data_IF_304259115604
#
_entry.id   IF_304259115604
#
_cell.length_a   1.000
_cell.length_b   1.000
_cell.length_c   1.000
_cell.angle_alpha   90.00
_cell.angle_beta   90.00
_cell.angle_gamma   90.00
#
_symmetry.space_group_name_H-M   'P 1'
#
loop_
_entity.id
_entity.type
_entity.pdbx_description
1 polymer ?
#
# COMPACT_ATOMS: atom_id res chain seq x y z
N UNK A 1 45.00 -16.54 13.46
CA UNK A 1 44.30 -16.74 12.45
C UNK A 1 43.23 -15.68 12.23
N UNK A 2 43.42 -14.46 11.63
CA UNK A 2 42.47 -13.34 11.60
C UNK A 2 41.31 -13.82 10.71
N UNK A 3 39.97 -13.59 11.45
CA UNK A 3 38.83 -13.75 10.76
C UNK A 3 38.46 -12.89 9.87
N UNK A 4 38.72 -12.98 8.21
CA UNK A 4 38.73 -12.50 7.25
C UNK A 4 37.03 -11.62 7.50
N UNK A 5 37.44 -10.84 7.29
CA UNK A 5 36.03 -9.76 7.21
C UNK A 5 35.01 -9.85 6.57
N UNK A 6 34.45 -11.53 6.29
CA UNK A 6 33.88 -11.66 5.35
C UNK A 6 32.30 -11.10 5.00
N UNK A 7 31.85 -10.89 4.08
CA UNK A 7 30.71 -9.96 4.11
C UNK A 7 29.56 -10.86 4.25
N UNK A 8 28.44 -10.31 4.97
CA UNK A 8 27.57 -11.20 4.87
C UNK A 8 26.24 -10.71 4.59
N UNK A 9 25.06 -11.35 4.50
CA UNK A 9 23.95 -10.83 3.82
C UNK A 9 23.35 -9.68 4.27
N UNK A 10 23.54 -9.90 6.16
CA UNK A 10 23.29 -8.52 6.86
C UNK A 10 24.13 -7.26 6.65
N UNK A 11 24.96 -7.59 6.59
CA UNK A 11 26.28 -6.22 6.20
C UNK A 11 26.09 -5.48 4.92
N UNK A 12 25.95 -6.37 4.05
CA UNK A 12 25.65 -6.25 2.51
C UNK A 12 24.31 -5.63 2.66
N UNK A 13 23.16 -6.12 2.65
CA UNK A 13 21.43 -5.10 2.38
C UNK A 13 21.66 -4.06 3.50
N UNK A 14 22.56 -3.92 4.52
CA UNK A 14 22.84 -2.97 5.21
C UNK A 14 23.48 -1.73 4.77
N UNK A 15 24.27 -2.30 4.02
CA UNK A 15 24.99 -1.33 3.32
C UNK A 15 24.46 -0.61 2.34
N UNK A 16 23.70 -1.61 1.38
CA UNK A 16 23.03 -1.38 -0.17
C UNK A 16 21.69 -0.80 0.60
N UNK A 17 20.93 -0.66 1.72
CA UNK A 17 19.93 0.08 2.04
C UNK A 17 20.45 1.59 2.02
N UNK A 18 22.03 2.22 2.94
CA UNK A 18 22.22 3.44 3.62
C UNK A 18 22.55 4.14 2.04
N UNK A 19 23.50 3.46 0.54
CA UNK A 19 23.48 3.29 -0.33
C UNK A 19 22.23 4.24 -1.22
N UNK A 20 21.27 3.80 -0.85
CA UNK A 20 20.27 3.50 -2.08
C UNK A 20 18.83 4.36 -1.29
N UNK A 21 18.98 4.71 -0.28
CA UNK A 21 17.91 5.22 0.44
C UNK A 21 17.41 6.95 0.16
N UNK A 22 18.62 7.25 -0.30
CA UNK A 22 17.93 8.60 -1.09
C UNK A 22 17.09 8.79 -2.28
N UNK A 23 17.12 7.60 -3.13
CA UNK A 23 16.89 7.15 -4.17
C UNK A 23 15.03 7.05 -4.26
N UNK A 24 14.17 7.15 -2.53
CA UNK A 24 13.23 6.46 -2.33
C UNK A 24 12.40 7.69 -1.86
N UNK A 25 11.01 7.20 -2.02
CA UNK A 25 10.06 8.67 -0.87
C UNK A 25 10.24 7.74 0.22
N UNK A 26 9.58 8.27 1.35
CA UNK A 26 9.71 7.85 2.69
C UNK A 26 8.88 7.01 3.44
N UNK A 27 7.98 6.89 2.51
CA UNK A 27 7.09 5.26 2.46
C UNK A 27 7.90 4.32 1.79
N UNK A 28 8.50 4.03 0.64
CA UNK A 28 9.16 3.27 0.19
C UNK A 28 10.79 2.82 1.43
N UNK A 29 11.14 4.21 1.99
CA UNK A 29 12.16 3.77 2.33
C UNK A 29 11.92 3.46 3.73
N UNK A 30 10.64 3.83 4.21
CA UNK A 30 10.28 2.92 5.58
C UNK A 30 10.11 1.37 5.22
N UNK A 31 9.36 1.01 3.96
CA UNK A 31 8.96 -0.35 3.77
C UNK A 31 10.01 -1.48 3.48
N UNK A 32 11.14 -0.82 2.91
CA UNK A 32 12.35 -1.38 2.50
C UNK A 32 13.16 -1.54 3.90
N UNK A 33 13.65 -0.42 5.30
CA UNK A 33 13.79 -0.55 6.30
C UNK A 33 13.06 -1.91 7.37
N UNK A 34 11.82 -1.61 6.81
CA UNK A 34 11.00 -3.07 7.67
C UNK A 34 11.47 -4.37 7.42
N UNK A 35 11.35 -4.31 5.95
CA UNK A 35 11.78 -5.90 4.96
C UNK A 35 13.60 -6.57 5.63
N UNK A 36 14.09 -5.23 5.89
CA UNK A 36 15.69 -5.36 6.13
C UNK A 36 16.11 -5.74 7.65
N UNK A 37 15.44 -4.81 8.44
CA UNK A 37 16.15 -5.12 9.76
C UNK A 37 15.31 -5.91 10.34
N UNK A 38 13.73 -5.99 10.53
CA UNK A 38 12.78 -6.90 10.77
C UNK A 38 12.69 -8.49 10.00
N UNK A 39 12.82 -8.72 9.28
CA UNK A 39 13.29 -9.38 8.75
C UNK A 39 14.38 -10.33 7.67
N UNK A 40 14.79 -10.01 7.22
CA UNK A 40 15.97 -10.43 6.57
C UNK A 40 17.28 -10.89 6.96
N UNK A 41 17.70 -9.52 7.96
CA UNK A 41 18.60 -8.99 8.50
C UNK A 41 18.65 -10.46 9.97
N UNK A 42 17.44 -10.30 10.92
CA UNK A 42 17.10 -11.76 11.80
C UNK A 42 17.06 -12.76 11.35
N UNK A 43 16.75 -13.24 9.93
CA UNK A 43 16.36 -14.53 9.35
C UNK A 43 18.11 -15.23 8.86
N UNK A 44 18.76 -14.37 7.96
CA UNK A 44 20.11 -14.81 7.33
C UNK A 44 20.78 -13.62 7.67
N UNK A 45 20.58 -12.72 8.21
CA UNK A 45 21.53 -12.00 7.75
C UNK A 45 23.36 -12.08 8.21
N UNK A 46 23.36 -13.69 9.14
CA UNK A 46 24.49 -14.11 9.98
C UNK A 46 25.61 -14.76 8.63
N UNK A 47 24.83 -15.16 7.76
CA UNK A 47 25.20 -15.91 6.58
C UNK A 47 26.23 -15.08 5.57
N UNK A 48 27.15 -15.77 5.42
CA UNK A 48 27.69 -15.17 4.34
C UNK A 48 27.66 -15.07 2.92
N UNK A 49 27.80 -14.27 2.20
CA UNK A 49 27.24 -14.04 1.34
C UNK A 49 27.67 -15.21 0.04
N UNK A 50 29.06 -15.35 -0.26
CA UNK A 50 29.42 -16.95 -0.68
C UNK A 50 29.06 -17.98 -0.29
N UNK A 51 28.15 -17.86 1.35
CA UNK A 51 27.83 -19.41 1.72
C UNK A 51 25.52 -19.47 1.70
N UNK A 52 25.51 -18.39 0.70
CA UNK A 52 24.30 -18.43 0.67
C UNK A 52 23.60 -19.26 -0.50
N UNK A 53 23.03 -20.09 -0.69
CA UNK A 53 22.25 -21.11 -1.26
C UNK A 53 21.06 -21.11 -1.18
N UNK A 54 20.31 -21.44 -2.26
CA UNK A 54 18.54 -21.46 -2.62
C UNK A 54 18.16 -22.76 -1.71
N UNK A 55 18.68 -23.58 -1.02
CA UNK A 55 18.19 -24.16 0.24
C UNK A 55 17.99 -22.92 1.59
N UNK A 56 18.99 -22.41 1.50
CA UNK A 56 19.15 -21.58 2.95
C UNK A 56 18.13 -20.28 2.29
N UNK A 57 17.89 -20.01 1.69
CA UNK A 57 16.92 -18.90 1.00
C UNK A 57 15.49 -19.94 0.66
N UNK A 58 15.24 -20.79 0.53
CA UNK A 58 13.91 -21.32 0.76
C UNK A 58 14.01 -21.24 2.29
N UNK A 59 14.56 -21.97 3.09
CA UNK A 59 14.25 -22.39 4.32
C UNK A 59 13.64 -21.21 4.81
N UNK A 60 14.25 -20.10 4.71
CA UNK A 60 14.48 -18.66 5.18
C UNK A 60 12.54 -17.99 4.97
N UNK A 61 12.50 -18.36 3.31
CA UNK A 61 11.11 -18.06 3.39
C UNK A 61 10.03 -19.12 4.35
N UNK A 62 10.16 -20.42 4.57
CA UNK A 62 9.20 -21.36 5.22
C UNK A 62 9.11 -20.36 6.59
N UNK A 63 10.34 -20.19 7.36
CA UNK A 63 10.38 -19.69 8.31
C UNK A 63 9.76 -18.52 8.63
N UNK A 64 9.59 -17.99 7.23
CA UNK A 64 8.79 -16.12 7.68
C UNK A 64 7.37 -16.86 7.68
N UNK A 65 6.90 -18.26 6.81
CA UNK A 65 5.77 -18.08 6.76
C UNK A 65 4.85 -18.69 8.19
N UNK A 66 5.80 -19.38 8.72
CA UNK A 66 5.75 -20.50 10.16
C UNK A 66 5.42 -19.58 11.43
N UNK A 67 6.39 -18.16 10.74
CA UNK A 67 6.30 -16.66 11.60
C UNK A 67 4.67 -16.29 11.66
N UNK A 68 4.06 -16.31 10.71
CA UNK A 68 2.72 -16.16 10.28
C UNK A 68 2.92 -14.43 9.26
N UNK A 69 4.08 -14.54 8.61
CA UNK A 69 3.85 -13.84 7.18
C UNK A 69 3.13 -14.41 6.01
N UNK A 70 1.68 -13.61 5.54
CA UNK A 70 1.25 -13.83 4.39
C UNK A 70 2.13 -14.05 3.30
N UNK A 71 1.85 -14.63 2.37
CA UNK A 71 2.69 -15.11 1.29
C UNK A 71 3.20 -13.78 0.39
N UNK A 72 2.09 -12.65 -0.02
CA UNK A 72 2.32 -11.50 -0.05
C UNK A 72 3.32 -11.16 0.58
N UNK A 73 4.01 -10.66 1.98
CA UNK A 73 4.64 -10.21 2.65
C UNK A 73 6.32 -10.97 2.07
N UNK A 74 5.75 -12.45 2.31
CA UNK A 74 7.06 -12.99 1.26
C UNK A 74 7.51 -12.78 0.25
N UNK A 75 6.37 -12.49 -0.41
CA UNK A 75 6.79 -12.18 -2.13
C UNK A 75 7.65 -10.99 -1.71
N UNK A 76 7.07 -10.00 -0.85
CA UNK A 76 8.13 -8.49 -0.77
C UNK A 76 9.45 -8.77 -0.46
N UNK A 77 9.95 -9.52 0.62
CA UNK A 77 11.08 -9.61 1.06
C UNK A 77 11.82 -10.97 0.10
N UNK A 78 11.31 -10.77 -1.13
CA UNK A 78 12.05 -12.09 -1.93
C UNK A 78 12.89 -10.63 -2.87
N UNK A 79 11.68 -10.21 -3.57
CA UNK A 79 12.04 -8.91 -3.90
C UNK A 79 12.88 -8.43 -3.84
N UNK A 80 13.16 -7.91 -2.80
CA UNK A 80 13.65 -6.69 -2.01
C UNK A 80 14.91 -7.55 -1.84
N UNK A 81 14.77 -8.90 -1.12
CA UNK A 81 16.53 -9.35 -1.59
C UNK A 81 16.99 -10.17 -2.60
N UNK A 82 16.37 -10.36 -3.23
CA UNK A 82 16.36 -10.45 -4.85
C UNK A 82 17.23 -9.29 -5.50
N UNK A 83 16.83 -8.10 -5.43
CA UNK A 83 17.27 -6.46 -5.88
C UNK A 83 18.92 -6.39 -5.51
N UNK A 84 18.60 -6.55 -3.68
CA UNK A 84 19.79 -6.75 -2.98
C UNK A 84 20.98 -7.51 -3.63
N UNK A 85 20.95 -8.93 -4.13
CA UNK A 85 21.66 -9.61 -4.45
C UNK A 85 22.03 -9.71 -6.00
N UNK A 86 21.46 -9.15 -6.47
CA UNK A 86 21.42 -8.47 -7.49
C UNK A 86 22.79 -7.25 -8.04
N UNK A 87 22.54 -6.22 -6.89
CA UNK A 87 23.86 -5.25 -6.99
C UNK A 87 24.89 -6.24 -5.92
N UNK A 88 24.57 -6.99 -5.72
CA UNK A 88 26.03 -7.99 -4.69
C UNK A 88 26.83 -8.28 -5.83
N UNK A 89 26.14 -8.94 -7.03
CA UNK A 89 26.66 -9.79 -8.19
C UNK A 89 27.16 -8.87 -9.08
N UNK A 90 26.75 -7.83 -9.55
CA UNK A 90 27.17 -6.54 -10.39
C UNK A 90 28.21 -5.81 -9.54
N UNK A 91 28.65 -5.63 -8.23
CA UNK A 91 29.98 -5.09 -7.70
C UNK A 91 30.54 -6.81 -6.83
N UNK A 92 30.37 -7.48 -7.97
CA UNK A 92 31.55 -9.25 -7.96
C UNK A 92 31.86 -9.49 -6.13
N UNK A 93 30.87 -9.65 -5.40
CA UNK A 93 30.83 -9.65 -4.38
C UNK A 93 30.56 -11.55 -4.39
N UNK A 94 29.66 -12.00 -5.09
CA UNK A 94 29.02 -12.90 -5.46
C UNK A 94 28.95 -12.93 -7.12
N UNK A 95 29.31 -14.28 -7.63
CA UNK A 95 29.24 -14.80 -8.76
C UNK A 95 27.92 -14.64 -9.60
N UNK A 96 27.08 -14.99 -8.86
CA UNK A 96 25.84 -15.01 -9.51
C UNK A 96 24.21 -14.67 -7.91
N UNK A 97 23.93 -14.46 -8.81
CA UNK A 97 22.53 -14.41 -7.66
C UNK A 97 21.43 -15.80 -7.43
N UNK A 98 21.36 -16.74 -6.07
CA UNK A 98 21.16 -17.52 -6.01
C UNK A 98 19.55 -17.50 -5.45
N UNK A 99 19.23 -16.18 -5.50
CA UNK A 99 17.83 -15.83 -5.19
C UNK A 99 17.07 -15.70 -6.10
N UNK A 100 17.28 -16.04 -7.49
CA UNK A 100 16.74 -15.84 -9.03
C UNK A 100 16.58 -17.32 -9.03
N UNK A 101 17.57 -18.19 -8.79
CA UNK A 101 16.88 -20.31 -8.76
C UNK A 101 15.39 -20.47 -8.03
N UNK A 102 15.22 -19.09 -6.90
CA UNK A 102 14.05 -19.88 -6.06
C UNK A 102 12.74 -19.48 -6.83
N UNK A 103 11.78 -20.06 -6.22
CA UNK A 103 10.19 -19.89 -7.08
C UNK A 103 9.84 -18.93 -6.48
N UNK A 104 9.02 -17.81 -6.90
CA UNK A 104 8.75 -16.62 -6.34
C UNK A 104 7.32 -17.59 -5.76
N UNK A 105 7.32 -17.25 -4.37
CA UNK A 105 5.91 -17.68 -3.76
C UNK A 105 4.65 -17.18 -4.88
N UNK A 106 4.37 -17.92 -5.22
CA UNK A 106 2.97 -16.90 -5.99
C UNK A 106 1.67 -16.77 -5.12
N UNK A 107 2.13 -15.60 -4.86
CA UNK A 107 1.26 -15.03 -4.08
C UNK A 107 -0.45 -15.27 -4.95
N UNK A 108 -1.13 -16.34 -4.14
CA UNK A 108 -3.21 -15.92 -4.54
C UNK A 108 -3.22 -14.66 -4.62
N UNK A 109 -3.63 -14.21 -5.70
CA UNK A 109 -4.15 -12.85 -5.63
C UNK A 109 -5.34 -12.95 -4.61
N UNK A 110 -4.98 -12.34 -3.86
CA UNK A 110 -6.20 -12.34 -3.00
C UNK A 110 -7.63 -11.41 -3.70
N UNK A 111 -8.48 -11.46 -3.84
CA UNK A 111 -9.36 -11.45 -4.73
C UNK A 111 -10.52 -11.09 -3.70
N UNK A 112 -10.57 -10.36 -3.36
CA UNK A 112 -11.55 -9.93 -1.90
C UNK A 112 -12.87 -10.11 -2.61
N UNK A 113 -14.00 -10.80 -2.16
CA UNK A 113 -15.11 -11.13 -2.52
C UNK A 113 -16.36 -9.69 -2.60
N UNK A 114 -16.22 -9.50 -4.00
CA UNK A 114 -17.07 -7.85 -4.20
C UNK A 114 -18.39 -8.21 -3.06
N UNK A 115 -18.81 -6.86 -2.45
CA UNK A 115 -20.18 -6.70 -2.20
C UNK A 115 -21.25 -6.85 -3.03
N UNK A 116 -22.25 -7.60 -2.27
CA UNK A 116 -23.48 -7.36 -3.56
C UNK A 116 -24.09 -6.29 -3.16
N UNK A 117 -24.99 -6.04 -4.05
CA UNK A 117 -25.34 -4.51 -4.57
C UNK A 117 -25.66 -4.49 -2.86
N UNK A 118 -27.05 -4.97 -2.16
CA UNK A 118 -27.51 -4.45 -0.91
C UNK A 118 -26.68 -4.15 0.18
N UNK A 119 -25.45 -5.00 0.14
CA UNK A 119 -24.45 -4.76 0.98
C UNK A 119 -23.56 -3.56 1.05
N UNK A 120 -23.46 -3.25 -0.19
CA UNK A 120 -22.81 -1.70 -1.00
C UNK A 120 -23.92 -0.39 -0.38
N UNK A 121 -25.00 -1.19 -0.50
CA UNK A 121 -26.20 0.64 -0.12
C UNK A 121 -26.36 0.19 1.47
N UNK A 122 -26.22 -0.94 2.16
CA UNK A 122 -25.86 -0.98 3.68
C UNK A 122 -24.55 0.10 3.93
N UNK A 123 -23.18 -0.06 3.04
CA UNK A 123 -22.45 0.18 3.56
C UNK A 123 -22.50 2.54 3.17
N UNK A 124 -22.96 2.73 2.08
CA UNK A 124 -23.26 4.23 1.98
C UNK A 124 -24.20 4.48 2.36
N UNK A 125 -25.21 4.13 3.20
CA UNK A 125 -26.07 4.43 4.32
C UNK A 125 -25.58 4.54 5.60
N UNK A 126 -24.26 3.46 6.16
CA UNK A 126 -23.59 3.94 7.31
C UNK A 126 -22.82 4.78 7.13
N UNK A 127 -22.27 5.09 6.07
CA UNK A 127 -21.58 6.41 5.33
C UNK A 127 -22.26 7.71 5.52
N UNK A 128 -23.49 7.54 5.10
CA UNK A 128 -24.26 8.78 5.53
C UNK A 128 -24.80 8.85 6.55
N UNK A 129 -25.30 8.16 8.10
CA UNK A 129 -25.05 8.44 9.08
C UNK A 129 -24.25 9.03 10.17
N UNK A 130 -22.93 8.47 9.46
CA UNK A 130 -21.76 9.68 10.03
C UNK A 130 -21.37 10.22 9.36
N UNK A 131 -22.05 10.94 8.23
CA UNK A 131 -21.82 12.02 7.84
C UNK A 131 -20.70 12.71 7.13
N UNK A 132 -20.03 11.21 6.26
CA UNK A 132 -19.27 11.04 6.01
C UNK A 132 -19.32 10.71 4.08
N UNK A 133 -20.76 10.35 3.78
CA UNK A 133 -20.86 10.15 2.46
C UNK A 133 -19.90 10.92 1.72
N UNK A 134 -20.20 12.34 1.60
CA UNK A 134 -19.17 12.84 0.75
C UNK A 134 -18.26 12.08 0.10
N UNK A 135 -17.07 12.30 0.84
CA UNK A 135 -15.94 11.54 0.50
C UNK A 135 -15.60 10.18 0.23
N UNK A 136 -16.37 9.31 1.17
CA UNK A 136 -16.70 8.12 0.43
C UNK A 136 -16.92 7.92 -0.99
N UNK A 137 -18.32 8.54 -1.08
CA UNK A 137 -18.63 8.24 -2.67
C UNK A 137 -17.77 9.04 -3.40
N UNK A 138 -17.16 9.76 -3.67
CA UNK A 138 -16.34 10.44 -4.76
C UNK A 138 -15.03 9.60 -4.81
N UNK A 139 -15.16 8.74 -3.22
CA UNK A 139 -13.84 8.14 -3.44
C UNK A 139 -14.17 6.71 -4.62
N UNK A 140 -15.11 6.32 -4.29
CA UNK A 140 -15.67 5.04 -4.77
C UNK A 140 -16.24 5.33 -6.36
N UNK A 141 -16.51 6.40 -6.87
CA UNK A 141 -17.00 6.66 -8.42
C UNK A 141 -16.05 7.54 -8.93
N UNK A 142 -14.76 8.25 -8.24
CA UNK A 142 -14.15 8.65 -9.00
C UNK A 142 -12.43 8.46 -9.55
N UNK A 143 -12.33 7.44 -9.10
CA UNK A 143 -10.97 6.32 -9.29
C UNK A 143 -9.95 6.89 -8.48
N UNK A 144 -10.45 8.00 -7.52
CA UNK A 144 -8.82 8.74 -6.89
C UNK A 144 -8.15 7.67 -6.11
N UNK A 145 -7.02 7.92 -5.64
CA UNK A 145 -6.22 7.12 -5.19
C UNK A 145 -6.53 7.65 -3.50
N UNK A 146 -6.48 6.59 -2.50
CA UNK A 146 -6.71 7.04 -1.31
C UNK A 146 -6.21 8.61 -0.70
N UNK A 147 -4.78 8.43 -1.04
CA UNK A 147 -3.83 9.83 -0.76
C UNK A 147 -4.01 10.82 -1.58
N UNK A 148 -4.76 10.74 -2.90
CA UNK A 148 -5.53 11.79 -3.92
C UNK A 148 -6.32 12.27 -3.32
N UNK A 149 -7.65 11.58 -2.81
CA UNK A 149 -8.96 11.65 -2.25
C UNK A 149 -8.61 12.61 -0.84
N UNK A 150 -8.58 12.36 0.10
CA UNK A 150 -7.90 12.77 1.36
C UNK A 150 -6.89 14.49 1.24
N UNK A 151 -6.50 14.22 0.18
CA UNK A 151 -5.21 15.41 -0.27
C UNK A 151 -6.26 16.04 -1.30
N UNK A 152 -7.64 16.31 -2.11
CA UNK A 152 -8.44 16.85 -2.71
C UNK A 152 -8.52 17.91 -2.54
N UNK A 153 -8.04 18.97 -3.19
CA UNK A 153 -8.25 20.31 -3.06
C UNK A 153 -9.76 21.42 -3.81
N UNK A 154 -9.97 22.35 -3.74
CA UNK A 154 -11.25 22.79 -4.77
C UNK A 154 -10.50 23.40 -5.76
N UNK A 155 -9.38 23.28 -6.15
CA UNK A 155 -8.54 24.10 -7.21
C UNK A 155 -8.55 22.93 -8.02
N UNK A 156 -8.55 21.31 -7.10
CA UNK A 156 -8.55 20.31 -8.56
C UNK A 156 -9.76 20.12 -9.05
N UNK A 157 -11.13 20.76 -8.78
CA UNK A 157 -12.11 20.35 -8.60
C UNK A 157 -13.46 21.26 -9.90
N UNK A 158 -13.72 21.03 -11.00
CA UNK A 158 -14.45 21.94 -12.10
C UNK A 158 -15.78 21.43 -11.72
N UNK A 159 -16.14 22.33 -11.05
CA UNK A 159 -17.89 22.32 -10.63
C UNK A 159 -18.53 21.87 -12.26
N UNK A 160 -18.82 22.60 -12.94
CA UNK A 160 -19.23 23.26 -14.32
C UNK A 160 -19.08 22.02 -15.08
N UNK A 161 -18.34 20.86 -15.04
CA UNK A 161 -17.94 20.00 -16.20
C UNK A 161 -17.70 18.89 -15.61
N UNK A 162 -17.90 18.62 -13.97
CA UNK A 162 -18.46 17.42 -13.25
C UNK A 162 -16.75 16.89 -13.48
N UNK A 163 -15.95 17.07 -13.43
CA UNK A 163 -14.44 16.28 -13.55
C UNK A 163 -13.53 16.78 -12.45
N UNK A 164 -12.81 16.02 -12.09
CA UNK A 164 -11.70 16.07 -11.22
C UNK A 164 -9.78 16.28 -11.87
N UNK A 165 -9.09 17.51 -11.64
CA UNK A 165 -7.76 17.13 -12.25
C UNK A 165 -7.01 16.97 -11.16
N UNK A 166 -6.40 15.75 -11.01
CA UNK A 166 -5.71 15.88 -9.76
C UNK A 166 -3.73 15.77 -10.66
N UNK A 167 -2.99 16.02 -10.53
CA UNK A 167 -2.12 15.87 -11.68
C UNK A 167 -1.75 16.11 -13.18
N UNK A 168 -1.86 15.28 -13.57
CA UNK A 168 -1.88 14.99 -15.24
C UNK A 168 -3.35 14.35 -15.09
N UNK A 169 -4.15 13.22 -14.55
CA UNK A 169 -4.88 12.55 -14.47
C UNK A 169 -6.32 13.40 -14.52
N UNK A 170 -7.27 13.47 -15.24
CA UNK A 170 -8.75 13.95 -15.70
C UNK A 170 -9.47 12.66 -15.68
N UNK A 171 -10.41 12.81 -14.17
CA UNK A 171 -11.72 12.09 -13.87
C UNK A 171 -12.65 12.58 -13.55
N UNK A 172 -13.62 11.71 -14.06
CA UNK A 172 -15.27 11.87 -14.30
C UNK A 172 -16.23 11.96 -13.28
N UNK A 173 -16.42 12.46 -12.77
CA UNK A 173 -17.55 12.52 -11.66
C UNK A 173 -19.11 12.43 -12.09
N UNK A 174 -19.62 11.08 -11.62
CA UNK A 174 -21.11 11.24 -11.54
C UNK A 174 -21.99 11.92 -11.01
N UNK A 175 -23.28 11.99 -11.57
CA UNK A 175 -24.19 13.52 -11.45
C UNK A 175 -24.22 13.62 -9.53
N UNK A 176 -24.09 11.85 -9.02
CA UNK A 176 -24.66 12.04 -7.47
C UNK A 176 -23.31 12.55 -6.91
N UNK A 177 -22.07 11.98 -7.46
CA UNK A 177 -20.77 12.42 -6.65
C UNK A 177 -20.60 13.91 -6.85
N UNK A 178 -20.79 14.45 -7.88
CA UNK A 178 -21.19 16.48 -7.96
C UNK A 178 -21.74 17.08 -7.24
N UNK A 179 -22.98 16.69 -6.79
CA UNK A 179 -23.93 17.34 -6.38
C UNK A 179 -23.82 16.82 -4.51
N UNK A 180 -23.18 15.76 -4.21
CA UNK A 180 -22.51 15.34 -2.76
C UNK A 180 -21.42 16.92 -2.80
N UNK A 181 -20.47 17.00 -3.53
CA UNK A 181 -19.63 17.88 -3.34
C UNK A 181 -19.83 19.46 -3.35
N UNK A 182 -20.96 19.74 -3.90
CA UNK A 182 -21.48 21.10 -3.95
C UNK A 182 -22.09 21.11 -2.45
N UNK A 183 -22.41 20.12 -1.74
CA UNK A 183 -23.51 20.37 -0.69
C UNK A 183 -21.91 20.47 0.64
N UNK A 184 -21.01 19.93 0.42
CA UNK A 184 -20.08 20.76 1.67
C UNK A 184 -19.88 22.12 1.46
N UNK A 185 -19.79 22.47 2.92
CA UNK A 185 -19.69 23.89 3.16
C UNK A 185 -18.33 24.66 2.81
N UNK A 186 -18.42 26.06 2.12
CA UNK A 186 -17.10 26.31 2.08
C UNK A 186 -16.24 26.56 3.09
N UNK A 187 -15.33 26.39 3.47
CA UNK A 187 -14.08 26.44 4.73
C UNK A 187 -12.94 27.40 3.64
N UNK A 188 -12.45 28.19 5.29
CA UNK A 188 -10.95 28.70 4.24
C UNK A 188 -10.07 27.72 4.20
N UNK A 189 -10.53 26.31 4.16
CA UNK A 189 -9.21 25.38 3.96
C UNK A 189 -9.16 25.06 2.37
N UNK A 190 -8.18 25.09 1.63
CA UNK A 190 -8.11 24.83 0.28
C UNK A 190 -8.51 22.99 -0.05
N UNK A 191 -8.90 22.43 1.20
CA UNK A 191 -9.29 20.71 1.47
C UNK A 191 -10.68 20.95 1.12
N UNK A 192 -10.83 20.13 -0.32
CA UNK A 192 -12.25 19.32 -0.14
C UNK A 192 -12.77 18.83 1.18
N UNK A 193 -12.23 17.85 1.82
CA UNK A 193 -12.31 16.56 2.71
C UNK A 193 -12.02 17.01 3.85
N UNK A 194 -12.27 17.52 5.40
CA UNK A 194 -11.75 17.79 6.27
C UNK A 194 -12.16 16.90 7.00
N UNK A 195 -11.37 15.88 8.35
CA UNK A 195 -11.82 15.50 9.55
C UNK A 195 -12.32 16.40 10.52
N UNK A 196 -13.80 15.97 10.74
CA UNK A 196 -14.64 16.87 11.32
C UNK A 196 -13.61 17.23 13.23
N UNK A 197 -13.23 16.48 13.36
CA UNK A 197 -12.58 16.36 14.89
C UNK A 197 -11.16 17.40 14.55
N UNK A 198 -11.01 17.77 13.81
CA UNK A 198 -9.39 18.10 13.64
C UNK A 198 -9.31 19.63 13.22
N UNK A 199 -10.47 19.51 12.46
CA UNK A 199 -10.55 20.57 11.12
C UNK A 199 -9.40 20.68 9.91
N UNK A 200 -8.53 19.62 9.80
CA UNK A 200 -7.35 19.06 8.96
C UNK A 200 -8.06 18.20 8.10
N UNK A 201 -6.93 18.22 7.05
CA UNK A 201 -7.22 17.13 5.79
C UNK A 201 -7.05 15.69 6.36
N UNK A 202 -7.94 14.95 6.08
CA UNK A 202 -7.59 13.13 7.02
C UNK A 202 -6.13 12.67 6.64
N UNK A 203 -5.81 12.00 7.20
CA UNK A 203 -3.89 11.37 7.40
C UNK A 203 -4.56 9.73 6.73
N UNK A 204 -3.41 9.02 6.05
CA UNK A 204 -4.08 7.91 5.39
C UNK A 204 -4.65 6.61 6.60
N UNK A 205 -3.81 7.05 7.69
CA UNK A 205 -4.86 6.01 8.75
C UNK A 205 -5.52 6.61 9.29
N UNK A 206 -6.48 7.76 9.67
CA UNK A 206 -7.77 7.96 10.30
C UNK A 206 -8.88 7.68 8.81
N UNK A 207 -8.03 7.76 7.54
CA UNK A 207 -9.10 7.20 6.49
C UNK A 207 -9.55 5.93 6.60
N UNK A 208 -8.14 5.23 6.73
CA UNK A 208 -8.51 3.68 7.40
C UNK A 208 -9.26 3.36 8.12
N UNK A 209 -9.19 4.14 9.05
CA UNK A 209 -9.87 3.59 10.53
C UNK A 209 -11.71 4.32 10.49
N UNK A 210 -11.33 4.94 9.68
CA UNK A 210 -13.17 6.03 9.22
C UNK A 210 -13.60 4.64 8.05
N UNK A 211 -13.14 4.10 7.16
CA UNK A 211 -13.75 3.14 6.52
C UNK A 211 -13.69 1.66 7.28
N UNK A 212 -13.52 1.16 8.34
CA UNK A 212 -13.30 0.56 9.17
C UNK A 212 -14.36 0.61 10.14
N UNK A 213 -14.72 1.78 10.64
CA UNK A 213 -16.21 1.90 11.49
C UNK A 213 -16.91 1.84 10.31
N UNK A 214 -17.03 2.61 9.26
CA UNK A 214 -18.34 1.94 8.15
C UNK A 214 -18.58 0.92 8.04
N UNK A 215 -17.67 -0.02 7.48
CA UNK A 215 -17.83 -1.47 7.40
C UNK A 215 -18.85 -2.17 9.02
N UNK A 216 -17.85 -1.71 10.05
CA UNK A 216 -18.52 -2.49 11.02
C UNK A 216 -19.80 -1.99 11.64
N UNK A 217 -20.32 -0.42 11.53
CA UNK A 217 -21.51 -0.20 11.31
C UNK A 217 -22.58 -0.64 10.43
N UNK A 218 -22.37 -1.22 9.15
CA UNK A 218 -23.16 -1.71 7.87
C UNK A 218 -23.14 -3.32 8.50
N UNK A 219 -22.33 -3.93 9.43
CA UNK A 219 -22.37 -5.75 9.71
C UNK A 219 -21.75 -6.24 8.45
N UNK A 220 -20.77 -6.02 7.95
CA UNK A 220 -20.10 -6.25 6.86
C UNK A 220 -18.60 -6.41 6.96
N UNK A 221 -18.29 -8.38 6.23
CA UNK A 221 -16.83 -8.52 6.39
C UNK A 221 -15.54 -7.18 6.18
N UNK A 222 -14.55 -7.13 6.28
CA UNK A 222 -13.42 -6.43 6.13
C UNK A 222 -13.04 -6.80 4.31
N UNK A 223 -13.41 -5.53 3.82
CA UNK A 223 -12.65 -5.10 2.12
C UNK A 223 -11.89 -4.13 2.64
N UNK A 224 -11.02 -4.38 1.16
CA UNK A 224 -10.23 -3.20 1.65
C UNK A 224 -11.06 -2.19 0.69
N UNK A 225 -10.76 -0.74 0.98
CA UNK A 225 -11.24 0.04 0.06
C UNK A 225 -11.32 0.45 -1.51
N UNK A 226 -9.98 0.45 -1.87
CA UNK A 226 -9.23 -0.49 -2.96
C UNK A 226 -9.94 -1.52 -3.89
N UNK A 227 -10.48 -2.35 -3.65
CA UNK A 227 -11.05 -3.44 -4.19
C UNK A 227 -12.88 -3.46 -4.06
N UNK A 228 -13.48 -2.16 -2.97
CA UNK A 228 -14.46 -1.61 -3.27
C UNK A 228 -14.75 -0.83 -4.35
N UNK A 229 -13.98 0.35 -4.19
CA UNK A 229 -13.68 1.45 -5.25
C UNK A 229 -13.75 0.25 -7.45
N UNK A 230 -12.95 -0.54 -6.97
CA UNK A 230 -12.63 -0.82 -8.21
C UNK A 230 -14.19 -1.73 -8.81
N UNK A 231 -14.85 -2.45 -7.85
CA UNK A 231 -16.14 -2.87 -7.61
C UNK A 231 -16.69 -1.89 -8.09
N UNK A 232 -16.73 -0.69 -7.34
CA UNK A 232 -18.37 0.06 -7.71
C UNK A 232 -17.64 1.24 -9.21
N UNK A 233 -16.69 0.83 -9.53
CA UNK A 233 -16.43 1.53 -11.01
C UNK A 233 -16.38 0.47 -12.72
N UNK A 234 -16.58 -0.56 -12.31
CA UNK A 234 -17.14 -1.43 -12.88
C UNK A 234 -18.03 -1.96 -12.87
N UNK A 235 -19.57 -1.71 -12.30
CA UNK A 235 -20.90 -1.07 -12.05
C UNK A 235 -21.68 0.16 -12.26
N UNK A 236 -20.87 1.13 -12.78
CA UNK A 236 -20.77 2.16 -13.20
C UNK A 236 -21.77 3.15 -11.85
N UNK A 237 -21.19 3.26 -10.63
CA UNK A 237 -21.60 3.57 -9.68
C UNK A 237 -20.72 4.67 -8.93
#
# INVERSE_FOLDING_TARGET
MQKENTMTVGRWCGRWFITNRHKWNGNTEGGYRNLIYSHIIPGIGSVALSDLTKQTITDFYDSLQNRGLCARSVWCVHLLLRRCMDEAAQEQFIPYNQVRLCQESTAEEYKAAPLRLGQLQRYLSAAEQLGVLSIIYTGLSSGLRQCELITLSWADFYVRYRYILKGQRLLTLNAKAAHLLKQIPETDSPYVFLNPKTGAPYKLHEFYYLHKKILKRARLPWVAFRDLQRQCMEVGI
#
